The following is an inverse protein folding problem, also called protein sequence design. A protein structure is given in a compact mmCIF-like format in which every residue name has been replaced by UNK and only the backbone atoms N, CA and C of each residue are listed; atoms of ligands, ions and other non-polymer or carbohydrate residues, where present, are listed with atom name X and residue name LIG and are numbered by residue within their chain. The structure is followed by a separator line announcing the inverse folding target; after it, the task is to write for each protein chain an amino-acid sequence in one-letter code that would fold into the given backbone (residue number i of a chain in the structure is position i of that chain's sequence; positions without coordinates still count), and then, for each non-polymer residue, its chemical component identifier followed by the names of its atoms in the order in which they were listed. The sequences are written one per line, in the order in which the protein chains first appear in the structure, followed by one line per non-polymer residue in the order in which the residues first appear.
data_IF_673512363461
#
_entry.id   IF_673512363461
#
_cell.length_a   1.000
_cell.length_b   1.000
_cell.length_c   1.000
_cell.angle_alpha   90.00
_cell.angle_beta   90.00
_cell.angle_gamma   90.00
#
_symmetry.space_group_name_H-M   'P 1'
#
loop_
_entity.id
_entity.type
_entity.pdbx_description
1 polymer ?
#
# COMPACT_ATOMS: atom_id res chain seq x y z
N UNK A 1 9.61 18.22 6.99
CA UNK A 1 8.94 17.41 6.18
C UNK A 1 9.46 16.60 4.99
N UNK A 2 10.68 16.35 5.46
CA UNK A 2 11.33 15.57 4.54
C UNK A 2 11.11 13.79 4.93
N UNK A 3 11.55 13.57 6.36
CA UNK A 3 11.91 12.59 6.79
C UNK A 3 10.05 12.40 7.25
N UNK A 4 9.03 12.82 7.22
CA UNK A 4 7.77 12.09 6.98
C UNK A 4 7.63 11.74 5.41
N UNK A 5 7.44 12.44 4.89
CA UNK A 5 7.10 12.07 3.35
C UNK A 5 8.34 10.51 2.72
N UNK A 6 9.74 10.34 3.52
CA UNK A 6 10.20 9.09 3.24
C UNK A 6 9.78 8.23 4.44
N UNK A 7 9.20 8.84 5.82
CA UNK A 7 8.80 7.36 6.29
C UNK A 7 6.80 6.98 5.52
N UNK A 8 6.73 7.97 4.93
CA UNK A 8 5.05 7.88 4.07
C UNK A 8 5.34 6.66 3.12
N UNK A 9 6.68 7.31 1.54
CA UNK A 9 6.84 6.12 1.07
C UNK A 9 7.25 4.68 1.52
N UNK A 10 7.79 4.87 2.65
CA UNK A 10 8.29 3.31 3.18
C UNK A 10 6.66 2.75 3.36
N UNK A 11 5.89 3.31 4.31
CA UNK A 11 4.75 2.55 4.38
C UNK A 11 3.58 2.22 3.34
N UNK A 12 4.00 3.20 2.07
CA UNK A 12 3.77 3.04 1.01
C UNK A 12 3.90 1.76 0.20
N UNK A 13 5.37 1.60 -0.04
CA UNK A 13 6.37 0.53 -0.43
C UNK A 13 6.02 -0.94 0.35
N UNK A 14 5.28 -1.06 1.56
CA UNK A 14 5.73 -1.93 2.66
C UNK A 14 4.18 -2.41 2.13
N UNK A 15 2.82 -1.67 1.95
CA UNK A 15 1.26 -1.31 1.68
C UNK A 15 1.61 -2.11 0.01
N UNK A 16 2.25 -2.10 -0.47
CA UNK A 16 2.24 -2.20 -2.33
C UNK A 16 2.61 -3.77 -1.89
N UNK A 17 3.93 -3.96 -1.39
CA UNK A 17 4.52 -4.84 -1.21
C UNK A 17 3.66 -6.47 -0.58
N UNK A 18 3.12 -6.06 0.32
CA UNK A 18 2.09 -6.98 0.97
C UNK A 18 0.38 -7.14 0.19
N UNK A 19 0.05 -6.37 -0.43
CA UNK A 19 -0.86 -6.71 -1.34
C UNK A 19 -0.30 -7.75 -2.51
N UNK A 20 0.80 -7.51 -2.96
CA UNK A 20 1.76 -8.26 -4.52
C UNK A 20 1.75 -9.49 -3.84
N UNK A 21 2.42 -9.78 -2.76
CA UNK A 21 2.37 -11.17 -1.88
C UNK A 21 1.51 -11.74 -1.96
N UNK A 22 0.36 -10.92 -1.68
CA UNK A 22 -0.51 -12.19 -1.23
C UNK A 22 -1.22 -12.43 -2.76
N UNK A 23 -1.52 -11.53 -3.38
CA UNK A 23 -1.59 -11.79 -4.92
C UNK A 23 -1.27 -13.37 -5.61
N UNK A 24 -0.13 -13.30 -5.30
CA UNK A 24 0.89 -14.35 -5.51
C UNK A 24 0.65 -15.63 -4.85
N UNK A 25 0.61 -15.35 -3.29
CA UNK A 25 -0.28 -16.84 -2.77
C UNK A 25 -1.61 -16.74 -3.22
N UNK A 26 -2.85 -16.31 -3.58
CA UNK A 26 -4.01 -16.55 -4.06
C UNK A 26 -3.99 -17.31 -5.42
N UNK A 27 -2.79 -17.06 -6.33
CA UNK A 27 -2.28 -17.30 -7.50
C UNK A 27 -1.96 -18.78 -7.10
N UNK A 28 -0.99 -19.00 -6.56
CA UNK A 28 -0.49 -20.33 -6.32
C UNK A 28 -1.64 -21.11 -5.56
N UNK A 29 -2.60 -20.86 -4.97
CA UNK A 29 -3.81 -21.70 -4.27
C UNK A 29 -4.68 -21.94 -5.15
N UNK A 30 -4.51 -21.28 -6.06
CA UNK A 30 -5.68 -21.59 -6.56
C UNK A 30 -5.40 -22.86 -8.27
N UNK A 31 -3.90 -22.41 -7.96
CA UNK A 31 -3.56 -23.02 -9.31
C UNK A 31 -2.72 -24.41 -9.35
N UNK A 32 -2.26 -24.97 -8.00
CA UNK A 32 -2.16 -26.24 -7.05
C UNK A 32 -3.10 -26.62 -6.69
N UNK A 33 -4.59 -25.83 -6.53
CA UNK A 33 -5.43 -26.57 -5.78
C UNK A 33 -5.51 -26.49 -3.96
N UNK A 34 -4.83 -26.18 -3.75
CA UNK A 34 -3.88 -26.10 -2.23
C UNK A 34 -4.66 -24.60 -1.64
N UNK A 35 -5.54 -25.09 -0.50
CA UNK A 35 -5.78 -24.35 0.82
C UNK A 35 -4.91 -24.31 2.14
N UNK A 36 -4.07 -23.30 1.86
CA UNK A 36 -3.12 -23.07 3.04
C UNK A 36 -3.78 -22.26 3.91
N UNK A 37 -5.24 -22.18 4.21
CA UNK A 37 -5.73 -21.88 5.64
C UNK A 37 -5.67 -20.05 5.28
N UNK A 38 -5.16 -19.83 4.26
CA UNK A 38 -4.79 -17.86 4.39
C UNK A 38 -5.89 -17.59 3.96
N UNK A 39 -6.92 -17.73 2.72
CA UNK A 39 -8.18 -17.58 2.56
C UNK A 39 -9.31 -16.23 3.66
N UNK A 40 -8.98 -16.97 5.07
CA UNK A 40 -9.58 -15.93 6.21
C UNK A 40 -8.81 -14.34 6.06
N UNK A 41 -7.61 -14.50 6.21
CA UNK A 41 -6.43 -12.94 6.12
C UNK A 41 -6.58 -12.44 4.55
N UNK A 42 -6.26 -13.55 3.73
CA UNK A 42 -5.82 -12.98 2.69
C UNK A 42 -7.12 -12.80 1.39
N UNK A 43 -8.10 -13.33 1.54
CA UNK A 43 -9.60 -13.56 0.93
C UNK A 43 -10.69 -12.65 1.88
N UNK A 44 -10.24 -11.85 2.79
CA UNK A 44 -11.20 -11.20 3.81
C UNK A 44 -11.00 -9.75 2.79
N UNK A 45 -12.52 -9.70 2.10
CA UNK A 45 -12.58 -8.33 1.33
C UNK A 45 -12.67 -7.11 2.37
N UNK A 46 -12.48 -6.86 3.31
CA UNK A 46 -12.62 -5.38 4.61
C UNK A 46 -11.02 -5.92 4.39
N UNK A 47 -10.27 -6.59 4.90
CA UNK A 47 -8.68 -6.60 4.76
C UNK A 47 -8.12 -5.95 3.06
N UNK A 48 -8.38 -6.68 2.33
CA UNK A 48 -8.08 -6.12 1.21
C UNK A 48 -8.91 -4.81 0.60
N UNK A 49 -9.73 -4.34 1.03
CA UNK A 49 -10.33 -3.31 0.19
C UNK A 49 -9.69 -2.29 1.11
N UNK A 50 -9.56 -2.69 2.84
CA UNK A 50 -8.85 -1.39 3.39
C UNK A 50 -7.29 -1.31 3.27
N UNK A 51 -6.88 -2.44 2.60
CA UNK A 51 -5.23 -1.91 1.96
C UNK A 51 -5.12 -1.42 1.38
N UNK A 52 -6.10 -1.41 0.07
CA UNK A 52 -6.22 -0.53 -1.05
C UNK A 52 -6.44 0.73 -0.75
N UNK A 53 -7.87 0.88 0.44
CA UNK A 53 -7.43 2.41 0.47
C UNK A 53 -6.87 3.17 1.30
N UNK A 54 -6.18 2.72 1.79
CA UNK A 54 -4.99 3.17 2.93
C UNK A 54 -4.11 3.19 1.85
N UNK A 55 -3.60 2.47 0.98
CA UNK A 55 -2.81 2.99 -0.41
C UNK A 55 -2.62 4.21 -1.08
N UNK A 56 -3.83 4.21 -1.21
CA UNK A 56 -4.62 5.65 -2.19
C UNK A 56 -4.63 6.74 -1.33
N UNK A 57 -4.87 6.68 0.35
CA UNK A 57 -5.19 7.67 0.83
C UNK A 57 -3.55 8.30 1.41
N UNK A 58 -2.42 6.79 1.61
CA UNK A 58 -1.27 7.43 1.91
C UNK A 58 -0.46 7.82 0.62
N UNK A 59 -0.75 7.37 -0.72
CA UNK A 59 -0.35 8.14 -2.11
C UNK A 59 -0.50 9.76 -2.51
N UNK A 60 -2.03 10.05 -1.79
CA UNK A 60 -2.37 11.42 -1.85
C UNK A 60 -1.78 12.35 -1.01
N UNK A 61 -1.87 11.39 0.05
CA UNK A 61 -1.25 12.48 1.30
C UNK A 61 0.34 12.65 0.89
N UNK A 62 1.37 11.90 0.06
CA UNK A 62 2.58 12.10 0.03
C UNK A 62 2.42 12.98 -1.29
N UNK A 63 1.63 13.26 -2.34
CA UNK A 63 1.74 13.90 -3.41
C UNK A 63 1.22 14.96 -2.63
N UNK A 64 0.15 15.27 -1.82
CA UNK A 64 0.29 16.88 -1.00
C UNK A 64 1.11 17.65 -0.19
N UNK A 65 1.72 16.46 0.63
CA UNK A 65 2.91 17.28 1.56
C UNK A 65 4.08 17.36 -0.12
N UNK A 66 4.25 16.85 -0.80
CA UNK A 66 5.36 16.70 -1.91
C UNK A 66 5.26 18.52 -2.69
N UNK A 67 3.82 18.46 -3.11
CA UNK A 67 2.98 19.67 -3.62
C UNK A 67 3.45 20.59 -2.43
N UNK A 68 2.79 20.69 -1.47
CA UNK A 68 3.04 21.73 -0.68
C UNK A 68 4.84 22.02 0.18
N UNK A 69 5.74 21.29 -0.72
CA UNK A 69 6.73 21.40 0.12
C UNK A 69 7.69 22.10 -1.23
N UNK A 70 7.13 21.80 -2.68
CA UNK A 70 7.87 22.38 -3.53
C UNK A 70 7.31 23.94 -4.15
N UNK A 71 6.17 24.11 -3.58
CA UNK A 71 5.31 25.69 -3.58
C UNK A 71 5.86 26.41 -2.23
N UNK A 72 6.40 25.87 -1.47
CA UNK A 72 6.95 26.57 -0.42
C UNK A 72 8.77 27.02 -0.54
N UNK A 73 8.88 26.00 -1.48
CA UNK A 73 10.43 26.46 -1.66
C UNK A 73 10.69 27.52 -3.19
N UNK A 74 9.83 27.52 -3.80
CA UNK A 74 9.49 28.34 -4.83
C UNK A 74 9.61 29.83 -4.28
N UNK A 75 8.79 30.10 -3.06
CA UNK A 75 8.97 31.61 -2.53
C UNK A 75 10.03 32.32 -2.21
N UNK A 76 11.35 31.78 -1.84
CA UNK A 76 12.26 31.52 -1.48
C UNK A 76 13.95 32.18 -2.14
#
# INVERSE_FOLDING_TARGET
MKVISHLLGIMITLLALFNIFRFLISLVESYFNMNFGFDFVLHNNYVTYGAIALLVLSAFLQELIEHQYNNNESLF
#
